data_IF_900309073928
#
_entry.id   IF_900309073928
#
_cell.length_a   1.000
_cell.length_b   1.000
_cell.length_c   1.000
_cell.angle_alpha   90.00
_cell.angle_beta   90.00
_cell.angle_gamma   90.00
#
_symmetry.space_group_name_H-M   'P 1'
#
loop_
_entity.id
_entity.type
_entity.pdbx_description
1 polymer ?
#
# COMPACT_ATOMS: atom_id res chain seq x y z
N UNK A 1 5.78 -21.63 22.14
CA UNK A 1 4.85 -20.95 21.43
C UNK A 1 4.11 -19.48 21.67
N UNK A 2 4.25 -19.13 22.83
CA UNK A 2 3.41 -17.88 23.63
C UNK A 2 4.15 -16.59 23.19
N UNK A 3 5.72 -16.91 23.14
CA UNK A 3 6.42 -15.70 22.53
C UNK A 3 6.66 -14.96 20.73
N UNK A 4 6.29 -15.98 20.82
CA UNK A 4 5.98 -15.65 18.69
C UNK A 4 4.64 -14.81 18.62
N UNK A 5 3.66 -15.28 19.36
CA UNK A 5 2.21 -14.47 19.36
C UNK A 5 2.43 -13.23 20.05
N UNK A 6 3.10 -12.93 21.01
CA UNK A 6 3.33 -11.72 21.78
C UNK A 6 4.02 -10.79 20.46
N UNK A 7 5.20 -11.18 19.98
CA UNK A 7 6.01 -10.38 18.86
C UNK A 7 5.09 -9.67 17.51
N UNK A 8 3.90 -10.78 17.15
CA UNK A 8 3.56 -10.73 16.06
C UNK A 8 1.80 -9.36 16.39
N UNK A 9 1.29 -9.84 17.70
CA UNK A 9 0.39 -9.18 18.25
C UNK A 9 1.21 -7.49 18.07
N UNK A 10 2.50 -7.01 18.57
CA UNK A 10 3.03 -5.99 18.77
C UNK A 10 3.43 -5.36 17.63
N UNK A 11 3.52 -6.46 16.24
CA UNK A 11 4.28 -5.96 15.03
C UNK A 11 2.72 -5.29 14.57
N UNK A 12 1.89 -6.04 14.66
CA UNK A 12 0.11 -5.69 13.81
C UNK A 12 -0.26 -4.17 14.42
N UNK A 13 0.03 -4.30 15.84
CA UNK A 13 -0.36 -3.13 16.78
C UNK A 13 0.55 -2.10 16.40
N UNK A 14 1.64 -2.01 16.23
CA UNK A 14 2.85 -1.32 15.92
C UNK A 14 2.02 -0.63 14.49
N UNK A 15 2.09 -1.80 13.66
CA UNK A 15 1.59 -1.26 12.22
C UNK A 15 0.83 -0.23 11.95
N UNK A 16 -0.56 -0.92 13.09
CA UNK A 16 -2.11 0.13 13.24
C UNK A 16 -1.74 1.26 13.35
N UNK A 17 -0.55 1.47 14.37
CA UNK A 17 -0.38 2.99 14.90
C UNK A 17 0.53 3.93 14.18
N UNK A 18 1.29 3.20 13.15
CA UNK A 18 1.90 4.13 12.04
C UNK A 18 0.76 4.28 11.33
N UNK A 19 0.27 3.52 10.97
CA UNK A 19 -0.89 3.63 9.57
C UNK A 19 -1.84 5.03 10.22
N UNK A 20 -2.60 4.70 11.26
CA UNK A 20 -3.13 5.67 12.02
C UNK A 20 -2.91 6.90 12.11
N UNK A 21 -1.54 7.24 12.60
CA UNK A 21 -0.49 8.58 12.45
C UNK A 21 -0.32 8.87 11.03
N UNK A 22 0.42 8.12 9.96
CA UNK A 22 0.47 8.48 8.80
C UNK A 22 -0.91 9.30 7.85
N UNK A 23 -2.08 8.79 8.18
CA UNK A 23 -3.32 8.81 7.97
C UNK A 23 -3.77 10.67 8.13
N UNK A 24 -3.51 10.75 9.62
CA UNK A 24 -3.59 12.08 10.25
C UNK A 24 -2.66 12.59 9.96
N UNK A 25 -2.04 12.73 9.67
CA UNK A 25 -0.95 13.55 9.15
C UNK A 25 -1.20 13.86 7.47
N UNK A 26 -1.38 12.81 6.50
CA UNK A 26 -1.71 13.17 5.24
C UNK A 26 -2.82 13.96 5.29
N UNK A 27 -4.10 13.75 5.91
CA UNK A 27 -5.63 14.21 6.33
C UNK A 27 -5.29 15.55 6.46
N UNK A 28 -4.58 15.95 7.58
CA UNK A 28 -3.95 17.76 8.09
C UNK A 28 -3.26 18.26 7.17
N UNK A 29 -2.52 18.18 6.13
CA UNK A 29 -1.63 18.39 5.25
C UNK A 29 -2.57 18.92 4.10
N UNK A 30 -2.58 20.17 3.72
CA UNK A 30 -3.19 21.28 2.82
C UNK A 30 -2.39 20.35 0.89
N UNK A 31 -1.12 20.92 1.51
CA UNK A 31 -0.39 20.96 0.24
C UNK A 31 0.17 19.55 -0.02
N UNK A 32 -0.20 18.72 -1.10
CA UNK A 32 -0.31 17.40 -1.68
C UNK A 32 0.86 17.39 -2.16
N UNK A 33 1.50 18.21 -2.60
CA UNK A 33 3.15 18.09 -2.69
C UNK A 33 3.89 17.58 -1.48
N UNK A 34 3.80 18.47 -0.91
CA UNK A 34 4.37 18.33 0.52
C UNK A 34 4.12 16.92 1.05
N UNK A 35 2.62 16.55 1.18
CA UNK A 35 2.33 14.75 1.56
C UNK A 35 3.15 14.31 0.98
N UNK A 36 2.72 13.73 -0.33
CA UNK A 36 3.86 13.30 -1.09
C UNK A 36 5.18 12.91 -1.24
N UNK A 37 6.08 13.97 -0.81
CA UNK A 37 7.23 14.13 -0.81
C UNK A 37 7.66 13.81 0.94
N UNK A 38 7.10 13.58 1.76
CA UNK A 38 7.01 13.20 3.10
C UNK A 38 6.95 11.42 2.93
N UNK A 39 5.99 11.15 2.11
CA UNK A 39 5.74 9.47 1.66
C UNK A 39 6.82 9.03 1.16
N UNK A 40 7.36 9.69 0.16
CA UNK A 40 8.57 9.07 -0.17
C UNK A 40 9.83 9.35 0.34
N UNK A 41 9.88 10.54 1.20
CA UNK A 41 11.29 10.05 2.00
C UNK A 41 11.24 9.30 3.19
N UNK A 42 9.84 8.95 3.83
CA UNK A 42 9.89 8.08 4.92
C UNK A 42 9.96 6.48 4.10
N UNK A 43 9.65 6.09 2.84
CA UNK A 43 10.12 4.66 2.03
C UNK A 43 11.46 4.60 1.82
N UNK A 44 11.55 5.58 1.38
CA UNK A 44 13.51 5.85 1.05
C UNK A 44 14.61 5.88 2.21
N UNK A 45 14.06 6.49 3.90
CA UNK A 45 14.62 6.61 4.61
C UNK A 45 14.82 4.58 5.45
N UNK A 46 13.37 4.19 5.64
CA UNK A 46 13.01 2.86 5.91
C UNK A 46 13.76 1.81 5.25
N UNK A 47 13.25 1.86 3.83
CA UNK A 47 13.93 1.03 2.91
C UNK A 47 15.62 0.92 2.95
N UNK A 48 16.03 2.53 2.65
CA UNK A 48 17.13 2.32 2.81
C UNK A 48 17.80 1.82 3.77
N UNK A 49 17.80 1.74 4.82
CA UNK A 49 17.99 1.65 6.47
C UNK A 49 18.09 0.04 5.92
N UNK A 50 16.89 -0.48 5.58
CA UNK A 50 16.75 -1.94 5.29
C UNK A 50 17.56 -2.33 4.29
N UNK A 51 17.59 -1.92 3.13
CA UNK A 51 18.98 -2.18 1.79
C UNK A 51 20.20 -2.47 2.80
N UNK A 52 20.58 -1.37 3.41
CA UNK A 52 22.37 -1.47 3.84
C UNK A 52 22.15 -2.65 5.31
N UNK A 53 21.03 -3.25 5.86
CA UNK A 53 21.33 -4.42 6.70
C UNK A 53 20.60 -5.85 6.25
N UNK A 54 20.50 -5.37 4.84
CA UNK A 54 19.99 -7.29 4.39
C UNK A 54 20.66 -7.34 3.06
N UNK A 55 20.95 -8.72 2.89
CA UNK A 55 21.58 -9.15 1.76
C UNK A 55 21.15 -8.39 0.36
N UNK A 56 22.19 -8.14 -0.54
CA UNK A 56 21.60 -7.55 -1.59
C UNK A 56 20.98 -8.71 -2.29
N UNK A 57 19.93 -8.18 -3.01
CA UNK A 57 18.68 -8.76 -3.75
C UNK A 57 19.61 -9.90 -5.40
N UNK A 58 18.79 -10.82 -5.65
CA UNK A 58 19.64 -11.37 -6.71
C UNK A 58 18.92 -10.51 -8.16
N UNK A 59 20.81 -10.89 -9.24
CA UNK A 59 20.59 -9.84 -10.66
C UNK A 59 19.17 -10.27 -11.14
N UNK A 60 18.63 -11.43 -10.55
CA UNK A 60 17.25 -11.31 -11.68
C UNK A 60 16.17 -10.77 -10.84
N UNK A 61 16.05 -10.09 -9.32
CA UNK A 61 15.15 -9.31 -8.98
C UNK A 61 14.97 -7.83 -9.29
N UNK A 62 16.16 -7.46 -9.88
CA UNK A 62 16.58 -6.25 -10.05
C UNK A 62 15.32 -5.47 -11.30
N UNK A 63 15.15 -6.39 -12.34
CA UNK A 63 14.15 -5.44 -13.56
C UNK A 63 12.81 -5.68 -12.27
N UNK A 64 12.39 -6.54 -11.96
CA UNK A 64 11.40 -6.15 -11.07
C UNK A 64 11.13 -5.57 -9.54
N UNK A 65 12.01 -4.81 -9.28
CA UNK A 65 12.05 -4.27 -8.28
C UNK A 65 12.38 -3.08 -8.90
N UNK A 66 12.84 -2.51 -10.00
CA UNK A 66 12.65 -1.10 -10.53
C UNK A 66 11.02 -1.00 -11.22
N UNK A 67 10.88 -2.53 -11.86
CA UNK A 67 9.29 -2.04 -12.43
C UNK A 67 8.36 -1.67 -11.09
N UNK A 68 8.24 -2.28 -10.44
CA UNK A 68 7.43 -2.13 -9.12
C UNK A 68 7.75 -0.39 -8.52
N UNK A 69 8.73 -0.32 -8.36
CA UNK A 69 9.02 0.96 -8.18
C UNK A 69 8.51 2.38 -9.23
N UNK A 70 8.81 2.09 -10.34
CA UNK A 70 8.02 2.95 -11.45
C UNK A 70 6.61 2.71 -11.15
N UNK A 71 6.00 1.78 -11.35
CA UNK A 71 4.31 1.36 -10.84
C UNK A 71 4.10 2.10 -9.54
N UNK A 72 5.03 2.07 -8.83
CA UNK A 72 4.40 2.53 -7.17
C UNK A 72 4.71 3.90 -7.45
N UNK A 73 5.43 4.60 -8.34
CA UNK A 73 5.53 6.49 -8.47
C UNK A 73 4.06 6.43 -9.19
N UNK A 74 4.23 6.29 -10.35
CA UNK A 74 2.60 6.08 -11.02
C UNK A 74 1.83 6.10 -10.22
N UNK A 75 1.87 5.06 -9.74
CA UNK A 75 0.23 5.33 -8.80
C UNK A 75 -0.01 6.39 -7.70
N UNK A 76 1.53 6.59 -7.07
CA UNK A 76 1.69 7.80 -6.10
C UNK A 76 1.34 9.17 -7.01
N UNK A 77 1.65 9.35 -8.15
CA UNK A 77 1.44 10.76 -8.77
C UNK A 77 -0.33 10.74 -9.21
N UNK A 78 -0.63 9.61 -9.72
CA UNK A 78 -2.04 9.25 -10.31
C UNK A 78 -2.87 9.59 -8.61
N UNK A 79 -2.92 8.94 -7.42
CA UNK A 79 -3.39 9.28 -6.50
C UNK A 79 -3.20 10.78 -5.38
N UNK A 80 -2.18 11.64 -6.26
CA UNK A 80 -1.64 12.98 -5.59
C UNK A 80 -3.11 13.97 -7.02
N UNK A 81 -3.33 13.46 -8.20
CA UNK A 81 -4.31 14.08 -8.92
C UNK A 81 -5.38 13.85 -8.50
N UNK A 82 -5.90 12.45 -7.91
CA UNK A 82 -7.38 11.78 -7.35
C UNK A 82 -7.28 12.91 -6.35
N UNK A 83 -6.56 13.20 -5.08
CA UNK A 83 -6.85 13.61 -4.10
C UNK A 83 -6.83 15.67 -4.43
N UNK A 84 -6.67 15.91 -5.60
CA UNK A 84 -6.35 17.03 -5.70
C UNK A 84 -7.68 17.75 -6.56
N UNK A 85 -8.68 16.29 -7.54
CA UNK A 85 -9.34 16.92 -8.36
C UNK A 85 -10.30 16.77 -7.22
N UNK A 86 -11.04 15.93 -6.44
CA UNK A 86 -11.79 15.14 -5.88
C UNK A 86 -11.64 15.72 -4.10
N UNK A 87 -12.83 16.12 -3.18
CA UNK A 87 -12.26 16.11 -2.28
C UNK A 87 -12.06 14.80 -1.28
N UNK A 88 -11.03 14.56 -0.28
CA UNK A 88 -10.34 13.57 0.43
C UNK A 88 -11.57 12.58 0.83
N UNK A 89 -12.74 12.63 1.11
CA UNK A 89 -14.44 12.02 2.11
C UNK A 89 -14.62 11.54 0.97
N UNK A 90 -14.59 11.41 -0.50
CA UNK A 90 -15.06 10.89 -2.08
C UNK A 90 -14.00 9.76 -1.86
N UNK A 91 -12.45 10.92 -2.45
CA UNK A 91 -11.36 9.95 -3.73
C UNK A 91 -11.19 8.81 -2.40
N UNK A 92 -11.05 8.52 -1.39
CA UNK A 92 -10.57 7.84 -0.49
C UNK A 92 -11.91 6.44 -0.15
N UNK A 93 -12.84 6.47 -0.15
CA UNK A 93 -13.98 5.49 -0.50
C UNK A 93 -14.05 5.02 -1.52
N UNK A 94 -13.89 5.57 -2.55
CA UNK A 94 -13.54 4.98 -3.89
C UNK A 94 -12.75 4.47 -4.14
N UNK A 95 -11.21 4.75 -4.07
CA UNK A 95 -9.91 4.11 -3.87
C UNK A 95 -9.63 3.13 -3.17
N UNK A 96 -10.42 2.93 -1.84
CA UNK A 96 -9.56 1.79 -1.02
C UNK A 96 -11.37 0.40 -1.35
N UNK A 97 -12.35 0.94 -2.25
CA UNK A 97 -13.23 -0.08 -2.25
C UNK A 97 -13.27 -0.36 -3.58
N UNK A 98 -12.85 0.18 -4.77
CA UNK A 98 -11.90 -0.21 -5.87
C UNK A 98 -10.99 -1.48 -6.05
N UNK A 99 -9.91 -1.15 -5.39
CA UNK A 99 -8.66 -2.01 -5.10
C UNK A 99 -8.96 -3.23 -5.06
N UNK A 100 -9.67 -4.15 -4.16
CA UNK A 100 -9.57 -5.58 -3.99
C UNK A 100 -10.31 -5.44 -5.52
N UNK A 101 -11.52 -5.02 -6.24
CA UNK A 101 -12.05 -5.59 -7.11
C UNK A 101 -10.82 -5.51 -8.05
N UNK A 102 -9.71 -4.62 -8.51
CA UNK A 102 -8.80 -4.44 -9.64
C UNK A 102 -7.86 -5.53 -9.40
N UNK A 103 -7.60 -5.88 -7.97
CA UNK A 103 -6.47 -6.96 -7.76
C UNK A 103 -6.95 -8.41 -8.22
N UNK A 104 -8.31 -8.71 -8.08
CA UNK A 104 -8.99 -9.66 -8.30
C UNK A 104 -9.23 -10.00 -9.41
N UNK A 105 -9.35 -8.77 -10.42
CA UNK A 105 -9.75 -9.01 -12.01
C UNK A 105 -8.11 -9.14 -12.20
N UNK A 106 -7.29 -8.86 -12.38
CA UNK A 106 -5.91 -8.78 -12.58
C UNK A 106 -5.55 -10.00 -12.48
N UNK A 107 -5.18 -10.82 -10.88
CA UNK A 107 -5.30 -12.24 -10.47
C UNK A 107 -5.90 -13.21 -11.29
N UNK A 108 -6.81 -12.71 -11.47
CA UNK A 108 -7.62 -14.13 -12.73
C UNK A 108 -7.47 -14.18 -14.04
N UNK A 109 -7.20 -13.23 -14.34
CA UNK A 109 -6.90 -12.48 -16.20
C UNK A 109 -5.77 -12.82 -16.45
N UNK A 110 -4.58 -12.02 -15.56
CA UNK A 110 -3.77 -12.00 -15.87
C UNK A 110 -2.51 -13.09 -15.00
N UNK A 111 -2.89 -13.43 -13.87
CA UNK A 111 -2.15 -14.27 -13.27
C UNK A 111 -2.72 -15.44 -13.67
N UNK A 112 -4.02 -15.90 -13.75
CA UNK A 112 -4.17 -16.80 -14.24
C UNK A 112 -5.04 -17.59 -12.58
N UNK A 113 -4.67 -17.08 -11.53
CA UNK A 113 -5.63 -17.54 -10.21
C UNK A 113 -6.77 -17.84 -10.18
N UNK A 114 -7.29 -19.06 -9.20
CA UNK A 114 -8.78 -19.72 -9.40
C UNK A 114 -9.11 -18.71 -7.74
N UNK A 115 -9.85 -18.07 -7.93
CA UNK A 115 -10.41 -17.19 -6.84
C UNK A 115 -11.91 -17.93 -5.81
N UNK A 116 -11.88 -18.78 -5.19
CA UNK A 116 -12.52 -20.03 -4.32
C UNK A 116 -13.58 -18.92 -4.18
N UNK A 117 -15.06 -19.39 -3.63
CA UNK A 117 -16.16 -18.72 -2.72
C UNK A 117 -15.74 -17.77 -1.80
N UNK A 118 -15.00 -18.24 -1.00
CA UNK A 118 -14.56 -17.81 0.48
C UNK A 118 -13.89 -16.26 -0.19
N UNK A 119 -12.84 -16.35 -0.88
CA UNK A 119 -11.99 -15.66 -1.42
C UNK A 119 -12.54 -14.11 -2.29
N UNK A 120 -13.79 -14.44 -3.12
CA UNK A 120 -14.96 -13.85 -3.67
C UNK A 120 -15.86 -13.18 -2.48
N UNK A 121 -16.21 -13.57 -1.36
CA UNK A 121 -16.62 -13.21 -0.54
C UNK A 121 -16.17 -11.94 0.16
N UNK A 122 -14.69 -12.24 0.58
CA UNK A 122 -13.99 -11.38 1.11
C UNK A 122 -13.31 -9.96 0.23
N UNK A 123 -13.37 -10.30 -1.34
CA UNK A 123 -13.51 -8.82 -2.28
C UNK A 123 -14.63 -8.39 -1.88
N UNK A 124 -15.94 -8.91 -1.91
CA UNK A 124 -17.16 -7.83 -1.81
C UNK A 124 -17.24 -7.61 -0.48
N UNK A 125 -16.58 -8.30 0.38
CA UNK A 125 -17.32 -7.33 1.96
C UNK A 125 -16.42 -6.28 1.90
N UNK A 126 -15.12 -6.43 1.92
CA UNK A 126 -13.86 -5.41 1.79
C UNK A 126 -14.18 -3.93 0.76
N UNK A 127 -14.67 -4.39 -0.03
CA UNK A 127 -15.48 -3.17 -1.48
C UNK A 127 -16.36 -2.36 -0.93
N UNK A 128 -17.34 -3.44 -0.41
CA UNK A 128 -18.70 -2.86 0.26
C UNK A 128 -18.40 -1.56 1.24
N UNK A 129 -17.55 -1.60 1.78
CA UNK A 129 -16.99 -0.73 2.90
C UNK A 129 -16.97 -1.31 4.62
#
# INVERSE_FOLDING_TARGET
MGGLQLTITGAVLGSAVLHATWNAIAHALRDKLLTFTLIALTYTAGGGVLALLVASPSRAAWPFLAASGALHVVYNLLLMQAYRLGDFNQAYPLGRGTSPWVVAIISVFVIGERLGPVHLAGVVVVSAG
#
